data_IF_922517433577
#
_entry.id   IF_922517433577
#
_cell.length_a   1.000
_cell.length_b   1.000
_cell.length_c   1.000
_cell.angle_alpha   90.00
_cell.angle_beta   90.00
_cell.angle_gamma   90.00
#
_symmetry.space_group_name_H-M   'P 1'
#
loop_
_entity.id
_entity.type
_entity.pdbx_description
1 polymer ?
#
# COMPACT_ATOMS: atom_id res chain seq x y z
N UNK A 1 -16.85 3.20 -38.54
CA UNK A 1 -16.43 3.82 -37.75
C UNK A 1 -17.32 4.82 -37.38
N UNK A 2 -17.78 4.81 -36.12
CA UNK A 2 -18.94 5.71 -35.09
C UNK A 2 -17.98 6.32 -33.95
N UNK A 3 -18.17 7.84 -34.42
CA UNK A 3 -17.63 8.96 -33.15
C UNK A 3 -18.50 8.43 -32.20
N UNK A 4 -17.63 7.84 -30.75
CA UNK A 4 -18.35 7.83 -29.98
C UNK A 4 -18.77 9.12 -29.43
N UNK A 5 -19.91 9.79 -28.94
CA UNK A 5 -20.34 10.83 -27.96
C UNK A 5 -19.03 11.65 -27.39
N UNK A 6 -18.30 12.63 -27.56
CA UNK A 6 -17.24 13.10 -26.66
C UNK A 6 -18.13 13.53 -24.88
N UNK A 7 -18.35 12.48 -24.49
CA UNK A 7 -18.81 12.67 -23.30
C UNK A 7 -17.46 13.52 -22.68
N UNK A 8 -17.65 14.69 -21.87
CA UNK A 8 -16.98 15.08 -20.81
C UNK A 8 -15.83 14.45 -20.35
N UNK A 9 -14.70 14.32 -20.87
CA UNK A 9 -13.57 14.04 -20.18
C UNK A 9 -13.18 14.66 -18.66
N UNK A 10 -13.23 13.57 -17.69
CA UNK A 10 -12.68 14.32 -16.22
C UNK A 10 -11.23 13.58 -16.20
N UNK A 11 -10.16 14.22 -15.31
CA UNK A 11 -8.85 13.55 -15.28
C UNK A 11 -9.44 13.42 -13.35
N UNK A 12 -8.49 11.75 -13.65
CA UNK A 12 -9.07 11.14 -12.14
C UNK A 12 -8.02 11.96 -11.42
N UNK A 13 -8.61 12.16 -10.13
CA UNK A 13 -7.84 13.39 -9.10
C UNK A 13 -7.19 11.67 -8.35
N UNK A 14 -6.17 12.16 -8.02
CA UNK A 14 -5.41 11.61 -6.67
C UNK A 14 -5.90 11.50 -5.74
N UNK A 15 -6.00 9.95 -5.40
CA UNK A 15 -7.59 9.73 -4.10
C UNK A 15 -6.48 8.96 -3.01
N UNK A 16 -5.16 7.83 -3.30
CA UNK A 16 -4.21 7.51 -2.67
C UNK A 16 -3.72 8.19 -1.96
N UNK A 17 -3.86 7.63 -0.70
CA UNK A 17 -3.66 8.53 0.73
C UNK A 17 -4.34 9.10 1.21
N UNK A 18 -5.54 9.61 0.58
CA UNK A 18 -7.09 10.56 1.42
C UNK A 18 -7.57 9.48 2.33
N UNK A 19 -8.21 9.89 3.23
CA UNK A 19 -9.34 9.65 3.96
C UNK A 19 -10.42 9.06 3.26
N UNK A 20 -11.04 7.91 3.58
CA UNK A 20 -12.25 7.52 2.82
C UNK A 20 -13.42 8.92 2.69
N UNK A 21 -13.72 10.11 3.37
CA UNK A 21 -14.48 10.74 3.55
C UNK A 21 -14.00 12.05 1.86
N UNK A 22 -12.82 12.27 2.40
CA UNK A 22 -11.72 12.72 1.29
C UNK A 22 -11.99 12.23 0.13
N UNK A 23 -11.93 11.40 0.34
CA UNK A 23 -11.45 10.66 -1.31
C UNK A 23 -12.68 10.82 -2.23
N UNK A 24 -14.10 10.49 -1.24
CA UNK A 24 -15.15 10.55 -1.66
C UNK A 24 -15.43 11.73 -2.37
N UNK A 25 -15.87 12.98 -1.34
CA UNK A 25 -15.98 13.95 -1.57
C UNK A 25 -14.80 14.64 -2.88
N UNK A 26 -13.51 14.68 -2.76
CA UNK A 26 -12.77 14.94 -4.11
C UNK A 26 -13.48 14.56 -5.06
N UNK A 27 -13.68 13.29 -5.52
CA UNK A 27 -14.54 12.19 -6.27
C UNK A 27 -15.56 13.02 -6.58
N UNK A 28 -16.38 12.98 -5.77
CA UNK A 28 -17.91 14.08 -6.12
C UNK A 28 -17.72 15.31 -7.05
N UNK A 29 -16.80 16.43 -6.46
CA UNK A 29 -16.87 17.54 -6.86
C UNK A 29 -15.86 17.36 -8.15
N UNK A 30 -15.16 16.12 -8.88
CA UNK A 30 -15.11 15.87 -10.01
C UNK A 30 -16.05 15.41 -10.84
N UNK A 31 -17.53 14.75 -10.73
CA UNK A 31 -18.69 14.38 -10.79
C UNK A 31 -17.91 13.02 -11.12
N UNK A 32 -17.20 12.10 -10.36
CA UNK A 32 -16.82 10.61 -10.37
C UNK A 32 -17.32 9.90 -8.93
N UNK A 33 -18.17 8.72 -9.26
CA UNK A 33 -18.34 7.81 -7.94
C UNK A 33 -17.27 7.11 -7.49
N UNK A 34 -17.20 7.24 -6.43
CA UNK A 34 -16.37 5.93 -6.13
C UNK A 34 -16.85 4.91 -5.63
N UNK A 35 -16.14 3.55 -5.93
CA UNK A 35 -16.93 2.51 -5.57
C UNK A 35 -15.90 1.57 -4.71
N UNK A 36 -16.09 0.84 -3.59
CA UNK A 36 -14.89 -0.02 -2.84
C UNK A 36 -15.51 -1.44 -3.22
N UNK A 37 -14.93 -2.36 -4.02
CA UNK A 37 -14.98 -3.65 -4.16
C UNK A 37 -14.91 -4.91 -2.87
N UNK A 38 -13.91 -4.25 -2.08
CA UNK A 38 -13.39 -4.99 -1.07
C UNK A 38 -14.13 -4.61 0.23
N UNK A 39 -14.85 -3.89 0.21
CA UNK A 39 -15.40 -3.02 1.44
C UNK A 39 -16.98 -2.73 0.88
N UNK A 40 -18.14 -2.90 0.90
CA UNK A 40 -19.52 -2.63 0.33
C UNK A 40 -19.80 -1.62 1.39
N UNK A 41 -19.85 -2.06 3.02
CA UNK A 41 -20.24 -0.95 4.43
C UNK A 41 -18.86 0.11 4.30
N UNK A 42 -17.92 0.73 2.99
CA UNK A 42 -16.86 1.49 3.28
C UNK A 42 -17.86 3.06 3.16
N UNK A 43 -18.68 2.93 2.69
CA UNK A 43 -19.45 4.51 3.01
C UNK A 43 -19.89 4.28 4.57
N UNK A 44 -19.72 4.09 5.50
CA UNK A 44 -19.97 3.97 7.18
C UNK A 44 -18.40 4.17 7.58
N UNK A 45 -17.31 3.47 6.90
CA UNK A 45 -16.08 4.02 7.40
C UNK A 45 -15.51 5.51 6.77
N UNK A 46 -14.98 6.37 8.31
CA UNK A 46 -14.27 7.29 8.00
C UNK A 46 -12.51 7.44 8.41
N UNK A 47 -12.03 6.74 8.92
CA UNK A 47 -10.84 6.36 9.20
C UNK A 47 -10.00 5.65 8.38
N UNK A 48 -10.23 5.45 7.30
CA UNK A 48 -9.66 4.72 6.90
C UNK A 48 -8.90 5.00 5.74
N UNK A 49 -7.32 5.29 4.92
CA UNK A 49 -7.05 5.63 3.61
C UNK A 49 -6.84 5.19 2.66
N UNK A 50 -7.04 5.32 1.64
CA UNK A 50 -6.99 4.68 -0.10
C UNK A 50 -5.62 4.40 -0.08
N UNK A 51 -5.31 2.78 -0.08
CA UNK A 51 -3.64 2.19 -0.17
C UNK A 51 -4.07 2.08 -2.14
N UNK A 52 -5.36 2.37 -2.40
CA UNK A 52 -5.17 2.20 -4.10
C UNK A 52 -6.22 2.58 -4.75
N UNK A 53 -6.03 3.07 -6.18
CA UNK A 53 -7.40 3.39 -6.67
C UNK A 53 -6.95 3.14 -8.24
N UNK A 54 -7.91 2.79 -8.67
CA UNK A 54 -8.11 2.24 -10.31
C UNK A 54 -9.49 3.36 -10.73
N UNK A 55 -9.25 3.43 -12.02
CA UNK A 55 -7.73 4.26 -13.18
C UNK A 55 -6.90 5.36 -11.90
N UNK A 56 -5.81 4.90 -12.56
CA UNK A 56 -4.66 5.45 -12.16
C UNK A 56 -5.02 7.32 -12.08
N UNK A 57 -4.76 8.03 -11.15
CA UNK A 57 -4.65 9.48 -11.22
C UNK A 57 -4.12 9.96 -12.50
N UNK A 58 -4.86 11.29 -12.93
CA UNK A 58 -4.39 12.02 -13.90
C UNK A 58 -5.19 10.97 -15.48
N UNK A 59 -5.54 9.78 -15.07
CA UNK A 59 -6.58 9.47 -16.26
C UNK A 59 -7.67 9.81 -16.81
N UNK A 60 -8.03 10.13 -18.12
CA UNK A 60 -9.01 10.96 -18.22
C UNK A 60 -9.74 9.27 -18.53
N UNK A 61 -11.12 9.82 -18.08
CA UNK A 61 -12.78 9.40 -17.63
C UNK A 61 -13.73 9.80 -18.40
N UNK A 62 -14.81 8.97 -18.66
CA UNK A 62 -16.18 9.80 -18.94
C UNK A 62 -16.64 10.59 -17.31
N UNK A 63 -17.81 11.78 -17.52
CA UNK A 63 -18.28 12.33 -16.45
C UNK A 63 -18.86 10.97 -15.86
N UNK A 64 -19.26 11.37 -14.74
CA UNK A 64 -20.55 9.78 -13.89
C UNK A 64 -19.86 8.62 -13.95
N UNK A 65 -18.23 8.06 -14.38
CA UNK A 65 -17.42 7.25 -14.19
C UNK A 65 -17.28 6.16 -12.92
N UNK A 66 -17.05 5.71 -12.62
CA UNK A 66 -16.77 4.72 -11.75
C UNK A 66 -15.39 4.76 -11.13
N UNK A 67 -14.71 5.30 -10.15
CA UNK A 67 -13.50 4.72 -9.65
C UNK A 67 -13.69 4.17 -8.66
N UNK A 68 -12.64 2.77 -8.65
CA UNK A 68 -12.76 1.99 -7.51
C UNK A 68 -11.24 1.88 -6.91
N UNK A 69 -11.42 2.17 -5.60
CA UNK A 69 -10.31 2.42 -4.78
C UNK A 69 -10.57 1.10 -3.60
N UNK A 70 -9.36 0.96 -3.14
CA UNK A 70 -9.34 0.24 -2.12
C UNK A 70 -8.66 0.62 -0.79
N UNK A 71 -8.84 0.04 0.19
CA UNK A 71 -8.23 0.43 1.67
C UNK A 71 -7.32 -0.68 3.04
N UNK A 72 -6.24 -0.75 3.25
CA UNK A 72 -5.50 -1.37 3.75
C UNK A 72 -6.77 -1.24 5.49
N UNK A 73 -7.11 -2.06 5.62
CA UNK A 73 -7.05 -2.21 7.58
C UNK A 73 -6.04 -3.41 7.75
N UNK A 74 -4.72 -2.47 7.70
CA UNK A 74 -3.93 -3.01 8.79
C UNK A 74 -4.28 -3.72 10.11
N UNK A 75 -4.10 -4.99 10.74
CA UNK A 75 -4.71 -5.41 11.72
C UNK A 75 -3.84 -5.02 13.03
N UNK A 76 -4.13 -4.17 13.62
CA UNK A 76 -3.96 -3.32 14.19
C UNK A 76 -3.05 -1.67 14.07
N UNK A 77 -3.53 -0.79 15.07
CA UNK A 77 -2.92 0.54 14.85
C UNK A 77 -1.33 0.71 14.37
N UNK A 78 -1.59 1.53 12.78
CA UNK A 78 -0.21 1.93 12.71
C UNK A 78 0.45 1.31 12.33
N UNK A 79 1.23 1.01 11.47
CA UNK A 79 2.15 0.91 10.44
C UNK A 79 2.03 1.17 8.72
N UNK A 80 2.48 2.46 8.77
CA UNK A 80 3.28 2.80 7.31
C UNK A 80 4.01 1.42 7.38
N UNK A 81 4.18 0.67 6.59
CA UNK A 81 5.24 -0.64 6.49
C UNK A 81 5.96 0.06 5.23
N UNK A 82 7.37 0.46 5.94
CA UNK A 82 8.75 0.63 5.30
C UNK A 82 8.76 -0.54 4.49
N UNK A 83 8.58 -0.35 3.33
CA UNK A 83 9.19 -1.06 2.47
C UNK A 83 11.01 -1.12 2.31
N UNK A 84 11.01 -2.43 3.14
CA UNK A 84 12.38 -2.62 3.87
C UNK A 84 12.77 -2.09 2.04
N UNK A 85 13.83 -1.21 2.11
CA UNK A 85 14.76 -1.39 0.79
C UNK A 85 15.34 -2.40 0.43
N UNK A 86 15.47 -3.22 -0.43
CA UNK A 86 15.84 -4.62 -1.08
C UNK A 86 17.63 -4.18 -0.87
N UNK A 87 17.85 -4.80 0.42
CA UNK A 87 19.23 -4.62 0.74
C UNK A 87 20.14 -5.48 -0.22
N UNK A 88 21.20 -5.57 -1.03
CA UNK A 88 21.69 -6.57 -1.71
C UNK A 88 21.83 -7.98 -1.06
N UNK A 89 21.55 -9.00 -1.58
CA UNK A 89 22.07 -10.05 0.03
C UNK A 89 23.82 -10.03 0.01
N UNK A 90 23.71 -10.84 1.19
CA UNK A 90 24.98 -10.81 1.83
C UNK A 90 25.61 -11.59 0.54
N UNK A 91 27.31 -10.54 -0.01
CA UNK A 91 28.07 -11.08 -0.51
C UNK A 91 28.27 -13.26 -0.41
N UNK A 92 27.91 -13.84 -1.53
CA UNK A 92 28.56 -15.59 -1.51
C UNK A 92 29.86 -15.47 -1.52
N UNK A 93 30.55 -15.58 0.41
CA UNK A 93 32.01 -15.53 0.28
C UNK A 93 32.17 -16.00 1.68
N UNK A 94 32.19 -17.64 1.83
CA UNK A 94 32.85 -18.27 2.39
C UNK A 94 33.91 -18.04 3.14
N UNK A 95 34.05 -17.97 4.26
CA UNK A 95 35.46 -19.29 4.78
C UNK A 95 35.19 -19.75 6.22
N UNK A 96 34.95 -21.18 6.53
CA UNK A 96 34.87 -22.07 7.62
C UNK A 96 35.24 -20.92 8.21
N UNK A 97 35.61 -20.24 9.79
CA UNK A 97 35.95 -20.08 10.63
C UNK A 97 36.01 -21.57 11.64
N UNK A 98 36.96 -22.85 11.62
CA UNK A 98 37.08 -23.54 12.10
C UNK A 98 37.19 -23.63 13.59
N UNK A 99 35.78 -24.14 14.23
CA UNK A 99 35.39 -23.90 15.75
C UNK A 99 36.64 -24.82 16.32
N UNK A 100 38.31 -23.97 16.94
CA UNK A 100 38.74 -24.59 17.50
C UNK A 100 38.35 -24.86 18.69
N UNK A 101 37.57 -26.34 18.91
CA UNK A 101 38.07 -26.83 20.19
C UNK A 101 39.23 -27.89 19.87
N UNK A 102 40.49 -28.48 21.09
CA UNK A 102 39.86 -28.26 22.49
C UNK A 102 40.93 -27.71 23.20
N UNK A 103 40.91 -27.90 24.88
CA UNK A 103 41.62 -27.51 25.91
C UNK A 103 41.96 -26.52 26.34
N UNK A 104 42.19 -26.84 28.12
CA UNK A 104 42.15 -27.90 28.94
C UNK A 104 41.64 -27.29 30.07
N UNK A 105 41.43 -27.95 30.72
CA UNK A 105 40.69 -27.73 32.55
C UNK A 105 41.72 -27.33 33.84
N UNK A 106 41.33 -25.97 33.46
CA UNK A 106 42.05 -24.75 34.80
C UNK A 106 41.12 -25.22 35.87
N UNK A 107 41.71 -25.83 36.49
CA UNK A 107 42.06 -25.56 38.28
C UNK A 107 40.83 -24.74 39.05
N UNK A 108 39.70 -25.52 39.83
CA UNK A 108 38.73 -25.34 40.83
C UNK A 108 39.70 -25.19 42.08
N UNK A 109 40.33 -25.15 42.74
CA UNK A 109 40.70 -25.30 44.46
C UNK A 109 40.78 -23.83 44.96
N UNK A 110 39.65 -23.14 45.70
CA UNK A 110 39.95 -24.08 47.57
C UNK A 110 38.66 -23.88 48.19
N UNK A 111 38.73 -25.19 48.98
CA UNK A 111 38.17 -24.43 50.58
C UNK A 111 38.73 -25.96 51.21
#
# INVERSE_FOLDING_TARGET
MYPTPKTPEVRVPRLVGLMAVDARETARARGLCLDAPDRPDFHLTVVEDVVRQYPQPGAEVPRDSKVYVWFDFGPGEGAGGVREPRVPGPPSGGLQRELQEPGDPYVASPA
#
